data_IF_894293457543
#
_entry.id   IF_894293457543
#
_cell.length_a   1.000
_cell.length_b   1.000
_cell.length_c   1.000
_cell.angle_alpha   90.00
_cell.angle_beta   90.00
_cell.angle_gamma   90.00
#
_symmetry.space_group_name_H-M   'P 1'
#
loop_
_entity.id
_entity.type
_entity.pdbx_description
1 polymer ?
#
# COMPACT_ATOMS: atom_id res chain seq x y z
N UNK A 1 -10.58 -20.43 -14.94
CA UNK A 1 -10.63 -19.09 -14.44
C UNK A 1 -9.59 -18.91 -13.09
N UNK A 2 -9.09 -17.22 -13.46
CA UNK A 2 -8.00 -17.31 -12.52
C UNK A 2 -8.88 -17.41 -11.06
N UNK A 3 -8.78 -17.86 -9.77
CA UNK A 3 -9.34 -18.38 -8.36
C UNK A 3 -9.12 -16.93 -7.89
N UNK A 4 -10.29 -16.13 -7.98
CA UNK A 4 -10.31 -14.44 -7.31
C UNK A 4 -10.09 -15.14 -5.77
N UNK A 5 -9.17 -15.83 -5.22
CA UNK A 5 -8.93 -15.78 -3.75
C UNK A 5 -8.86 -13.83 -3.87
N UNK A 6 -9.76 -13.27 -3.18
CA UNK A 6 -9.70 -11.86 -3.04
C UNK A 6 -8.14 -11.58 -2.55
N UNK A 7 -7.33 -11.21 -3.76
CA UNK A 7 -5.78 -10.50 -3.42
C UNK A 7 -6.13 -9.55 -2.73
N UNK A 8 -5.02 -10.02 -1.35
CA UNK A 8 -4.87 -9.50 -0.55
C UNK A 8 -4.14 -8.23 -1.15
N UNK A 9 -4.83 -7.30 -0.48
CA UNK A 9 -4.13 -5.88 -1.30
C UNK A 9 -3.62 -4.75 -0.06
N UNK A 10 -2.33 -3.70 -0.68
CA UNK A 10 -1.55 -3.71 0.24
C UNK A 10 -2.26 -2.92 1.46
N UNK A 11 -3.30 -2.32 1.07
CA UNK A 11 -3.77 -1.57 2.64
C UNK A 11 -4.74 -2.56 3.29
N UNK A 12 -4.55 -3.57 3.04
CA UNK A 12 -5.38 -4.32 4.19
C UNK A 12 -4.09 -4.50 5.03
N UNK A 13 -2.50 -4.65 4.89
CA UNK A 13 -1.71 -4.60 6.01
C UNK A 13 -2.10 -3.30 7.28
N UNK A 14 -2.35 -2.23 7.25
CA UNK A 14 -2.04 -1.43 8.39
C UNK A 14 -3.86 -2.10 9.20
N UNK A 15 -4.80 -2.76 8.80
CA UNK A 15 -6.31 -3.66 9.47
C UNK A 15 -5.34 -4.69 10.09
N UNK A 16 -4.29 -4.97 9.60
CA UNK A 16 -3.80 -6.31 10.62
C UNK A 16 -2.84 -6.05 11.56
N UNK A 17 -1.48 -5.22 11.06
CA UNK A 17 -0.60 -4.61 11.97
C UNK A 17 -0.83 -3.32 12.86
N UNK A 18 -1.58 -2.70 12.75
CA UNK A 18 -1.84 -0.99 13.06
C UNK A 18 -0.95 -0.13 12.02
N UNK A 19 -0.84 0.47 13.08
CA UNK A 19 0.05 2.24 12.47
C UNK A 19 1.79 1.49 11.99
N UNK A 20 2.21 0.64 11.08
CA UNK A 20 3.53 0.41 10.45
C UNK A 20 4.90 1.27 10.60
N UNK A 21 4.18 2.30 10.84
CA UNK A 21 5.13 3.66 11.02
C UNK A 21 6.34 3.69 11.81
N UNK A 22 5.99 2.89 12.95
CA UNK A 22 6.74 2.81 14.03
C UNK A 22 7.73 1.70 13.76
N UNK A 23 7.43 0.71 12.75
CA UNK A 23 8.66 -0.43 12.38
C UNK A 23 9.70 0.43 11.04
N UNK A 24 9.28 1.94 10.99
CA UNK A 24 10.18 2.40 9.76
C UNK A 24 11.51 2.72 10.42
N UNK A 25 11.20 3.66 11.79
CA UNK A 25 12.13 4.53 12.01
C UNK A 25 13.31 3.58 12.52
N UNK A 26 13.21 2.24 13.18
CA UNK A 26 14.15 1.01 13.35
C UNK A 26 14.60 0.13 11.95
N UNK A 27 14.14 0.27 11.37
CA UNK A 27 14.26 -0.47 10.01
C UNK A 27 14.77 0.56 8.54
N UNK A 28 15.13 1.91 9.47
CA UNK A 28 15.85 2.41 8.30
C UNK A 28 14.55 2.90 6.65
N UNK A 29 13.42 3.01 6.73
CA UNK A 29 12.24 3.69 5.64
C UNK A 29 12.50 4.74 5.81
N UNK A 30 12.38 5.61 4.69
CA UNK A 30 12.27 6.94 4.69
C UNK A 30 11.03 6.90 3.94
N UNK A 31 9.88 6.52 3.76
CA UNK A 31 8.82 6.40 3.64
C UNK A 31 7.59 5.29 3.60
N UNK A 32 6.43 5.66 4.14
CA UNK A 32 5.28 4.67 4.60
C UNK A 32 4.60 4.80 3.50
N UNK A 33 4.56 5.33 2.20
CA UNK A 33 3.74 5.39 1.21
C UNK A 33 3.80 4.67 0.47
N UNK A 34 2.63 3.65 -0.07
CA UNK A 34 3.40 2.66 -0.91
C UNK A 34 2.03 2.43 -2.32
N UNK A 35 2.07 2.05 -2.97
CA UNK A 35 1.54 1.49 -4.29
C UNK A 35 0.58 0.81 -4.10
N UNK A 36 -0.68 1.33 -4.25
CA UNK A 36 -2.14 0.42 -4.17
C UNK A 36 -2.86 0.36 -5.46
N UNK A 37 -3.07 -1.10 -6.73
CA UNK A 37 -3.73 -1.41 -7.77
C UNK A 37 -5.14 0.13 -7.85
N UNK A 38 -4.91 0.52 -9.25
CA UNK A 38 -6.11 1.32 -8.88
C UNK A 38 -7.09 0.49 -8.90
N UNK A 39 -8.43 1.10 -8.29
CA UNK A 39 -9.78 0.83 -8.49
C UNK A 39 -10.14 0.00 -9.65
N UNK A 40 -11.33 -0.92 -10.42
CA UNK A 40 -11.64 -0.85 -11.08
C UNK A 40 -12.13 0.23 -12.02
N UNK A 41 -11.77 0.39 -13.62
CA UNK A 41 -12.33 1.56 -14.00
C UNK A 41 -11.81 2.84 -14.01
N UNK A 42 -10.59 2.92 -13.18
CA UNK A 42 -9.64 4.16 -12.52
C UNK A 42 -8.87 4.34 -13.65
N UNK A 43 -8.47 5.66 -14.19
CA UNK A 43 -7.48 6.29 -14.62
C UNK A 43 -6.23 6.58 -13.70
N UNK A 44 -6.86 6.67 -12.85
CA UNK A 44 -5.79 7.84 -11.37
C UNK A 44 -5.10 6.28 -10.61
N UNK A 45 -4.22 6.94 -9.73
CA UNK A 45 -3.06 5.79 -9.20
C UNK A 45 -3.16 6.32 -7.83
N UNK A 46 -3.42 4.99 -7.48
CA UNK A 46 -3.59 5.69 -5.46
C UNK A 46 -2.45 5.14 -5.08
N UNK A 47 -2.13 5.51 -3.72
CA UNK A 47 -0.96 5.39 -2.94
C UNK A 47 -2.02 5.52 -1.67
N UNK A 48 -1.42 4.35 -0.68
CA UNK A 48 -1.68 4.21 0.48
C UNK A 48 -0.48 4.44 1.74
N UNK A 49 -1.15 5.24 2.98
CA UNK A 49 -0.05 4.94 3.81
C UNK A 49 -0.62 3.71 4.68
N UNK A 50 0.97 3.12 4.97
CA UNK A 50 0.80 1.98 6.47
C UNK A 50 1.03 2.32 7.35
N UNK A 51 1.57 4.34 7.79
CA UNK A 51 1.19 4.58 8.72
C UNK A 51 0.42 4.82 9.53
N UNK A 52 -0.84 5.48 8.49
CA UNK A 52 -2.49 6.16 8.84
C UNK A 52 -3.56 4.82 8.50
N UNK A 53 -3.31 4.62 7.35
CA UNK A 53 -3.90 3.44 6.59
C UNK A 53 -4.89 4.35 5.36
N UNK A 54 -4.34 5.63 5.55
CA UNK A 54 -5.08 6.49 4.38
C UNK A 54 -4.55 6.01 3.17
N UNK A 55 -5.46 5.96 2.19
CA UNK A 55 -5.79 5.87 0.62
C UNK A 55 -5.74 7.67 0.04
N UNK A 56 -4.93 7.77 -1.16
CA UNK A 56 -4.71 8.98 -1.85
C UNK A 56 -4.59 8.54 -2.92
N UNK A 57 -4.47 9.48 -4.23
CA UNK A 57 -4.44 9.72 -5.63
C UNK A 57 -2.91 9.96 -5.62
N UNK A 58 -1.83 9.37 -6.39
CA UNK A 58 -0.62 9.71 -6.58
C UNK A 58 -0.20 10.67 -6.54
N UNK A 59 -0.47 11.52 -7.39
CA UNK A 59 -0.12 13.25 -7.39
C UNK A 59 0.03 13.84 -6.33
N UNK A 60 -0.73 13.48 -5.29
CA UNK A 60 -0.80 14.28 -3.87
C UNK A 60 0.77 13.63 -3.36
N UNK A 61 1.46 12.92 -3.33
CA UNK A 61 2.51 12.95 -2.08
C UNK A 61 3.51 13.25 -2.80
N UNK A 62 4.64 12.94 -3.94
CA UNK A 62 5.49 12.54 -4.30
C UNK A 62 6.50 11.55 -3.80
N UNK A 63 6.69 10.43 -4.82
CA UNK A 63 7.64 9.68 -4.42
C UNK A 63 6.89 8.28 -3.74
N UNK A 64 6.58 7.50 -4.12
CA UNK A 64 6.26 5.82 -3.24
C UNK A 64 6.64 4.72 -3.86
N UNK A 65 6.85 3.46 -2.76
CA UNK A 65 7.42 2.62 -3.26
C UNK A 65 6.55 1.21 -3.30
N UNK A 66 6.83 0.88 -4.25
CA UNK A 66 6.24 -0.56 -4.92
C UNK A 66 6.60 -1.70 -4.46
N UNK A 67 5.63 -2.08 -3.79
CA UNK A 67 5.31 -4.31 -3.42
C UNK A 67 5.12 -4.71 -4.14
N UNK A 68 5.35 -6.06 -4.29
CA UNK A 68 4.72 -7.24 -4.93
C UNK A 68 4.25 -8.24 -3.81
N UNK A 69 3.04 -8.83 -4.48
CA UNK A 69 2.97 -10.09 -3.33
C UNK A 69 3.91 -11.35 -3.66
N UNK A 70 4.68 -11.95 -2.93
CA UNK A 70 5.58 -13.27 -2.86
C UNK A 70 4.54 -14.38 -2.71
N UNK A 71 4.78 -14.71 -3.94
CA UNK A 71 3.91 -16.35 -4.20
C UNK A 71 5.03 -17.40 -3.47
N UNK A 72 4.47 -18.02 -2.33
CA UNK A 72 5.17 -18.57 -1.43
C UNK A 72 5.04 -20.32 -2.00
#
# INVERSE_FOLDING_TARGET
HLNHSRSRGIGSLYSEWGDMGHYTTEAGFQSNMYWSSSPANSSEQYVISLATGEQSVYEKLGFAHATCYKNL
#
